data_IF_536974012743
#
_entry.id   IF_536974012743
#
_cell.length_a   1.000
_cell.length_b   1.000
_cell.length_c   1.000
_cell.angle_alpha   90.00
_cell.angle_beta   90.00
_cell.angle_gamma   90.00
#
_symmetry.space_group_name_H-M   'P 1'
#
loop_
_entity.id
_entity.type
_entity.pdbx_description
1 polymer ?
#
# COMPACT_ATOMS: atom_id res chain seq x y z
N UNK A 1 -12.43 9.72 8.49
CA UNK A 1 -11.80 9.14 8.17
C UNK A 1 -11.27 9.01 7.02
N UNK A 2 -10.53 8.97 6.90
CA UNK A 2 -10.20 8.93 5.75
C UNK A 2 -9.12 7.99 5.64
N UNK A 3 -10.12 7.17 4.34
CA UNK A 3 -8.97 6.25 3.50
C UNK A 3 -8.49 6.78 2.50
N UNK A 4 -7.13 6.40 1.92
CA UNK A 4 -6.82 6.93 1.03
C UNK A 4 -7.28 6.61 -0.46
N UNK A 5 -7.25 7.12 -1.59
CA UNK A 5 -7.39 7.22 -3.20
C UNK A 5 -6.98 6.98 -3.78
N UNK A 6 -7.06 6.40 -4.86
CA UNK A 6 -6.22 5.81 -6.11
C UNK A 6 -5.75 7.05 -6.49
N UNK A 7 -4.24 6.84 -6.90
CA UNK A 7 -3.98 8.21 -7.05
C UNK A 7 -2.88 9.03 -6.12
N UNK A 8 -3.53 8.70 -4.72
CA UNK A 8 -3.31 9.28 -3.35
C UNK A 8 -1.50 9.11 -3.18
N UNK A 9 -0.39 9.94 -3.36
CA UNK A 9 0.79 9.39 -2.86
C UNK A 9 1.10 9.18 -1.63
N UNK A 10 1.55 7.93 -1.16
CA UNK A 10 1.71 8.09 -0.01
C UNK A 10 3.19 7.22 0.14
N UNK A 11 3.57 7.27 1.74
CA UNK A 11 5.03 6.97 1.82
C UNK A 11 5.04 5.66 3.39
N UNK A 12 5.77 5.06 3.35
CA UNK A 12 6.15 3.99 4.84
C UNK A 12 7.36 4.07 4.53
N UNK A 13 7.70 3.27 5.83
CA UNK A 13 8.96 3.43 6.46
C UNK A 13 9.48 1.76 6.60
N UNK A 14 10.45 1.61 6.04
CA UNK A 14 11.28 0.05 5.74
C UNK A 14 12.69 0.31 6.32
N UNK A 15 13.28 -1.02 7.11
CA UNK A 15 14.55 -0.93 7.46
C UNK A 15 14.91 0.96 8.22
N UNK A 16 16.35 1.12 7.35
CA UNK A 16 16.53 2.38 7.63
C UNK A 16 15.88 3.69 6.47
N UNK A 17 15.29 3.94 5.89
CA UNK A 17 14.43 4.11 4.60
C UNK A 17 13.24 4.82 4.48
N UNK A 18 13.02 5.38 3.54
CA UNK A 18 11.62 5.30 3.34
C UNK A 18 11.06 5.14 1.91
N UNK A 19 9.83 4.50 1.84
CA UNK A 19 9.33 4.06 0.35
C UNK A 19 8.18 5.13 0.19
N UNK A 20 8.12 5.48 -1.39
CA UNK A 20 6.96 6.11 -1.58
C UNK A 20 6.22 5.46 -2.68
N UNK A 21 5.22 5.83 -3.13
CA UNK A 21 4.64 5.36 -4.33
C UNK A 21 3.34 6.05 -4.59
N UNK A 22 2.37 5.73 -5.62
CA UNK A 22 1.09 6.15 -5.91
C UNK A 22 0.22 5.06 -5.63
N UNK A 23 -1.00 4.76 -5.06
CA UNK A 23 -1.85 3.96 -4.78
C UNK A 23 -2.82 3.42 -5.94
N UNK A 24 -2.79 2.57 -6.63
CA UNK A 24 -3.54 1.55 -8.17
C UNK A 24 -4.59 1.10 -7.25
N UNK A 25 -4.87 0.13 -6.49
CA UNK A 25 -5.74 -0.82 -5.70
C UNK A 25 -6.07 -0.50 -4.34
N UNK A 26 -7.39 -0.70 -4.04
CA UNK A 26 -7.92 -0.76 -2.67
C UNK A 26 -8.66 -1.65 -2.34
N UNK A 27 -7.90 -2.18 -1.66
CA UNK A 27 -9.03 -3.69 -0.65
C UNK A 27 -9.24 -3.15 0.85
N UNK A 28 -10.48 -3.83 0.79
CA UNK A 28 -11.41 -3.96 2.28
C UNK A 28 -11.83 -5.27 2.59
N UNK A 29 -10.77 -5.92 2.13
CA UNK A 29 -11.27 -7.84 2.48
C UNK A 29 -9.68 -7.89 2.24
N UNK A 30 -9.75 -9.50 3.14
CA UNK A 30 -8.23 -10.09 2.84
C UNK A 30 -8.00 -9.82 1.47
N UNK A 31 -6.37 -9.51 1.29
CA UNK A 31 -6.22 -9.82 -0.17
C UNK A 31 -4.63 -10.56 -0.63
N UNK A 32 -4.39 -11.26 -1.50
CA UNK A 32 -2.77 -11.70 -1.23
C UNK A 32 -2.68 -11.57 -2.72
N UNK A 33 -1.51 -10.63 -3.30
CA UNK A 33 -0.94 -10.54 -4.21
C UNK A 33 0.88 -11.35 -3.93
N UNK A 34 0.69 -11.60 -5.49
CA UNK A 34 2.32 -11.95 -5.85
C UNK A 34 3.49 -10.89 -6.52
N UNK A 35 3.87 -10.53 -5.61
CA UNK A 35 4.90 -9.38 -6.05
C UNK A 35 6.38 -9.92 -6.33
N UNK A 36 7.37 -9.57 -7.15
CA UNK A 36 8.36 -10.20 -7.25
C UNK A 36 8.77 -11.59 -7.06
N UNK A 37 7.92 -12.64 -7.62
CA UNK A 37 7.81 -13.78 -6.83
C UNK A 37 6.98 -14.44 -5.23
N UNK A 38 7.38 -13.52 -4.34
CA UNK A 38 6.79 -13.21 -3.13
C UNK A 38 5.11 -13.50 -3.28
N UNK A 39 4.95 -14.02 -2.36
CA UNK A 39 2.99 -14.20 -1.88
C UNK A 39 3.19 -13.13 -0.70
N UNK A 40 2.57 -12.04 -0.71
CA UNK A 40 2.45 -11.02 -0.10
C UNK A 40 0.54 -10.80 0.29
N UNK A 41 0.48 -10.79 2.03
CA UNK A 41 -0.68 -11.25 2.16
C UNK A 41 -0.88 -10.06 3.50
N UNK A 42 -2.42 -9.21 3.21
CA UNK A 42 -2.54 -8.04 4.30
C UNK A 42 -3.96 -8.51 4.96
N UNK A 43 -4.93 -8.59 5.76
CA UNK A 43 -5.79 -8.31 6.37
C UNK A 43 -6.10 -7.01 5.95
N UNK A 44 -7.10 -7.03 5.78
CA UNK A 44 -8.38 -5.57 5.14
C UNK A 44 -9.33 -5.85 5.37
N UNK A 45 -9.82 -4.51 5.85
CA UNK A 45 -11.48 -3.86 6.19
C UNK A 45 -11.81 -3.03 5.49
N UNK A 46 -13.64 -2.48 5.91
CA UNK A 46 -13.14 -1.21 5.81
C UNK A 46 -12.89 -0.04 6.83
N UNK A 47 -12.57 -0.50 7.74
CA UNK A 47 -12.22 0.42 8.41
C UNK A 47 -10.41 0.46 8.74
N UNK A 48 -9.70 -0.94 7.89
CA UNK A 48 -8.08 -0.39 7.50
C UNK A 48 -8.08 -1.34 6.62
N UNK A 49 -8.71 -0.74 5.67
CA UNK A 49 -7.96 -1.29 4.19
C UNK A 49 -6.59 -1.85 3.70
N UNK A 50 -6.19 -2.20 2.71
CA UNK A 50 -5.20 -2.65 2.31
C UNK A 50 -5.00 -1.78 0.42
N UNK A 51 -3.80 -1.65 0.60
CA UNK A 51 -3.29 -0.85 -0.62
C UNK A 51 -2.20 -1.23 -1.51
N UNK A 52 -3.09 -1.38 -2.83
CA UNK A 52 -1.35 -1.92 -4.10
C UNK A 52 -1.08 -0.58 -4.48
N UNK A 53 0.81 -0.76 -4.21
CA UNK A 53 0.97 0.84 -4.34
C UNK A 53 2.15 0.35 -5.51
N UNK A 54 2.24 1.71 -6.47
CA UNK A 54 3.11 1.70 -7.59
C UNK A 54 4.17 2.75 -7.24
N UNK A 55 5.43 2.04 -7.32
CA UNK A 55 6.45 3.27 -6.94
C UNK A 55 6.69 3.87 -8.07
N UNK A 56 7.75 4.77 -8.20
CA UNK A 56 8.29 5.29 -9.08
C UNK A 56 9.11 4.91 -9.99
N UNK A 57 9.76 3.71 -9.86
CA UNK A 57 10.59 2.78 -10.67
C UNK A 57 9.51 1.94 -10.87
N UNK A 58 8.42 1.74 -10.90
CA UNK A 58 7.55 0.33 -11.25
C UNK A 58 7.17 -0.49 -10.47
N UNK A 59 7.99 -0.46 -9.50
CA UNK A 59 7.75 -1.83 -8.38
C UNK A 59 6.67 -1.62 -7.36
N UNK A 60 6.33 -2.87 -7.17
CA UNK A 60 4.91 -2.49 -6.76
C UNK A 60 4.85 -3.33 -4.66
N UNK A 61 4.27 -2.64 -3.96
CA UNK A 61 4.09 -2.72 -2.58
C UNK A 61 2.62 -3.14 -2.21
N UNK A 62 2.35 -4.23 -1.22
CA UNK A 62 1.10 -4.02 -0.50
C UNK A 62 0.85 -3.81 0.76
N UNK A 63 0.14 -2.76 1.35
CA UNK A 63 0.59 -2.27 2.14
C UNK A 63 -1.11 -2.17 3.24
N UNK A 64 -0.52 -2.25 4.28
CA UNK A 64 -1.91 -1.27 5.37
C UNK A 64 -2.26 -0.14 5.54
N UNK A 65 -3.22 0.47 5.84
CA UNK A 65 -3.55 1.67 6.17
C UNK A 65 -2.68 2.17 7.22
N UNK A 66 -2.47 1.27 8.03
CA UNK A 66 -1.49 1.78 9.29
C UNK A 66 -0.19 2.41 9.13
N UNK A 67 0.31 1.22 8.01
CA UNK A 67 1.55 1.38 7.27
C UNK A 67 1.89 2.63 6.72
N UNK A 68 1.18 3.63 6.70
CA UNK A 68 1.29 4.36 5.29
C UNK A 68 0.62 5.83 5.87
N UNK A 69 1.61 6.78 5.41
CA UNK A 69 0.88 8.19 5.99
C UNK A 69 1.15 8.88 4.61
N UNK A 70 0.62 10.42 3.92
CA UNK A 70 0.27 11.19 3.25
C UNK A 70 2.03 11.61 2.63
N UNK A 71 2.58 11.55 1.64
CA UNK A 71 3.23 11.81 1.31
C UNK A 71 3.94 13.49 0.80
N UNK A 72 2.35 13.97 0.84
CA UNK A 72 2.76 15.97 0.37
C UNK A 72 2.93 16.14 1.43
#
# INVERSE_FOLDING_TARGET
MSAYRKGTKVRWKWGNGTGEGKIVEIFTEDVEKTISGSNIKRKASKDEPAYFIEQNDGAKVLKSKSELEHAD
#
